data_IF_886338263280
#
_entry.id   IF_886338263280
#
_cell.length_a   1.000
_cell.length_b   1.000
_cell.length_c   1.000
_cell.angle_alpha   90.00
_cell.angle_beta   90.00
_cell.angle_gamma   90.00
#
_symmetry.space_group_name_H-M   'P 1'
#
loop_
_entity.id
_entity.type
_entity.pdbx_description
1 polymer ?
#
# COMPACT_ATOMS: atom_id res chain seq x y z
N UNK A 1 11.86 -5.37 9.10
CA UNK A 1 10.66 -5.15 9.66
C UNK A 1 11.05 -4.38 10.55
N UNK A 2 12.00 -4.34 11.55
CA UNK A 2 12.88 -3.67 12.73
C UNK A 2 13.07 -2.36 12.54
N UNK A 3 13.33 -1.66 11.19
CA UNK A 3 14.24 -0.39 10.70
C UNK A 3 12.77 0.58 10.76
N UNK A 4 11.75 0.11 10.82
CA UNK A 4 10.51 1.06 9.98
C UNK A 4 9.14 0.68 10.73
N UNK A 5 9.27 -0.47 11.96
CA UNK A 5 8.18 -1.36 12.49
C UNK A 5 7.80 0.32 13.55
N UNK A 6 8.06 1.10 14.29
CA UNK A 6 7.48 2.08 14.95
C UNK A 6 6.75 3.26 13.94
N UNK A 7 7.47 3.41 12.97
CA UNK A 7 7.17 4.44 11.81
C UNK A 7 5.67 3.65 11.07
N UNK A 8 5.48 2.82 10.90
CA UNK A 8 4.42 2.17 9.78
C UNK A 8 3.06 1.90 11.21
N UNK A 9 3.62 1.41 12.13
CA UNK A 9 2.46 1.16 13.62
C UNK A 9 2.08 2.67 13.83
N UNK A 10 2.73 3.94 14.17
CA UNK A 10 1.87 5.36 14.03
C UNK A 10 1.41 5.69 13.10
N UNK A 11 1.39 5.72 11.98
CA UNK A 11 1.11 5.61 10.69
C UNK A 11 -0.58 5.19 10.70
N UNK A 12 -0.11 3.95 10.48
CA UNK A 12 -1.36 2.93 11.17
C UNK A 12 -2.23 3.15 12.21
N UNK A 13 -2.02 3.77 13.11
CA UNK A 13 -2.86 4.11 14.23
C UNK A 13 -3.03 5.87 14.17
N UNK A 14 -2.71 6.37 13.05
CA UNK A 14 -3.58 7.81 12.42
C UNK A 14 -4.81 7.16 11.27
N UNK A 15 -4.01 6.53 10.95
CA UNK A 15 -5.01 6.25 9.84
C UNK A 15 -6.49 5.46 10.59
N UNK A 16 -5.98 4.78 11.54
CA UNK A 16 -7.23 4.07 12.07
C UNK A 16 -8.12 5.47 12.85
N UNK A 17 -7.48 6.34 13.48
CA UNK A 17 -7.97 7.68 14.11
C UNK A 17 -8.88 8.33 12.87
N UNK A 18 -8.73 8.40 12.06
CA UNK A 18 -9.63 9.06 10.78
C UNK A 18 -10.68 8.01 10.55
N UNK A 19 -9.97 6.92 10.42
CA UNK A 19 -11.51 6.17 10.04
C UNK A 19 -12.62 6.02 11.32
N UNK A 20 -12.05 6.36 12.38
CA UNK A 20 -13.24 6.26 13.30
C UNK A 20 -13.87 7.71 13.19
N UNK A 21 -13.11 8.64 12.87
CA UNK A 21 -14.05 10.21 12.22
C UNK A 21 -14.88 9.86 11.31
N UNK A 22 -14.70 9.14 10.24
CA UNK A 22 -15.35 8.88 8.79
C UNK A 22 -16.80 8.20 9.82
N UNK A 23 -16.48 7.37 10.48
CA UNK A 23 -17.51 6.56 10.56
C UNK A 23 -18.61 7.45 11.53
N UNK A 24 -17.88 8.57 12.44
CA UNK A 24 -18.89 9.42 13.09
C UNK A 24 -19.48 10.15 12.68
N UNK A 25 -18.76 10.53 11.14
CA UNK A 25 -19.65 11.30 10.54
C UNK A 25 -20.91 10.39 9.65
N UNK A 26 -20.63 9.07 9.12
CA UNK A 26 -21.73 8.35 8.43
C UNK A 26 -23.22 8.12 9.98
N UNK A 27 -22.27 7.86 10.80
CA UNK A 27 -23.78 7.60 11.98
C UNK A 27 -24.35 9.16 12.58
N UNK A 28 -23.76 10.67 11.99
CA UNK A 28 -24.18 11.34 12.27
C UNK A 28 -25.31 11.87 11.20
N UNK A 29 -25.07 11.07 9.95
CA UNK A 29 -26.12 11.72 8.89
C UNK A 29 -25.15 12.80 8.00
N UNK A 30 -23.92 13.00 7.64
CA UNK A 30 -23.05 13.89 7.40
C UNK A 30 -22.98 13.82 6.00
N UNK A 31 -23.31 15.12 5.52
CA UNK A 31 -23.15 15.22 3.96
C UNK A 31 -21.96 14.71 3.27
N UNK A 32 -22.88 13.25 2.45
CA UNK A 32 -21.81 12.48 1.88
C UNK A 32 -20.43 12.98 0.84
N UNK A 33 -20.49 14.23 0.27
CA UNK A 33 -19.49 14.65 -0.42
C UNK A 33 -18.15 15.00 0.61
N UNK A 34 -18.51 15.01 1.96
CA UNK A 34 -17.39 15.70 2.73
C UNK A 34 -17.00 14.43 3.16
N UNK A 35 -18.14 13.22 3.31
CA UNK A 35 -17.77 11.92 3.93
C UNK A 35 -16.95 11.14 2.84
N UNK A 36 -16.98 11.49 1.71
CA UNK A 36 -16.08 10.90 0.34
C UNK A 36 -14.34 11.63 0.47
N UNK A 37 -14.78 12.62 0.91
CA UNK A 37 -13.20 13.71 0.80
C UNK A 37 -12.56 13.01 2.02
N UNK A 38 -13.07 12.65 3.14
CA UNK A 38 -12.49 11.79 4.23
C UNK A 38 -12.17 10.20 4.03
N UNK A 39 -12.85 9.76 3.22
CA UNK A 39 -12.21 8.65 2.71
C UNK A 39 -11.12 8.30 2.29
N UNK A 40 -11.22 9.23 1.05
CA UNK A 40 -10.40 9.91 0.14
C UNK A 40 -9.10 9.84 0.63
N UNK A 41 -8.72 10.97 1.80
CA UNK A 41 -8.04 11.12 2.72
C UNK A 41 -7.03 9.47 3.62
N UNK A 42 -8.49 8.96 4.35
CA UNK A 42 -7.83 7.57 4.87
C UNK A 42 -7.38 6.86 3.27
N UNK A 43 -7.81 6.68 2.38
CA UNK A 43 -7.03 5.76 1.37
C UNK A 43 -5.61 6.70 1.50
N UNK A 44 -5.24 7.94 1.03
CA UNK A 44 -3.96 7.99 1.14
C UNK A 44 -3.35 7.67 2.12
N UNK A 45 -3.66 7.77 3.42
CA UNK A 45 -2.78 7.34 4.55
C UNK A 45 -2.36 6.13 4.62
N UNK A 46 -3.27 5.05 4.00
CA UNK A 46 -2.96 3.80 3.67
C UNK A 46 -2.33 3.52 2.95
N UNK A 47 -1.93 4.44 1.40
CA UNK A 47 -0.94 4.47 0.19
C UNK A 47 0.49 4.50 0.79
N UNK A 48 0.38 5.79 1.68
CA UNK A 48 1.56 6.59 2.07
C UNK A 48 2.41 5.45 2.93
N UNK A 49 1.25 4.63 4.06
CA UNK A 49 2.04 3.65 4.81
C UNK A 49 2.22 2.69 4.18
N UNK A 50 1.77 1.93 2.61
CA UNK A 50 2.36 0.89 2.57
C UNK A 50 3.23 1.32 1.23
N UNK A 51 3.79 2.30 0.72
CA UNK A 51 5.30 2.43 0.41
C UNK A 51 6.43 2.48 1.31
N UNK A 52 6.14 2.63 2.58
CA UNK A 52 6.72 2.29 3.84
C UNK A 52 7.47 1.39 3.69
N UNK A 53 6.16 0.14 3.75
CA UNK A 53 6.09 -0.90 4.00
C UNK A 53 7.08 -1.75 3.18
N UNK A 54 6.71 -1.27 1.74
CA UNK A 54 7.54 -2.17 0.47
C UNK A 54 8.73 -1.18 0.98
N UNK A 55 8.92 -0.09 0.93
CA UNK A 55 10.53 -0.04 0.73
C UNK A 55 11.51 -0.72 1.90
N UNK A 56 10.90 -0.57 3.47
CA UNK A 56 11.13 -1.55 3.83
C UNK A 56 11.82 -3.08 3.63
N UNK A 57 10.73 -3.77 3.01
CA UNK A 57 10.87 -5.08 2.75
C UNK A 57 12.11 -5.30 1.47
N UNK A 58 12.80 -4.14 0.80
CA UNK A 58 13.43 -4.10 -0.11
C UNK A 58 14.70 -4.14 0.60
N UNK A 59 14.64 -2.78 0.99
CA UNK A 59 16.08 -2.90 2.08
C UNK A 59 16.41 -3.96 3.40
N UNK A 60 15.40 -4.51 3.49
CA UNK A 60 15.67 -5.93 4.31
C UNK A 60 15.44 -7.41 3.88
N UNK A 61 14.17 -7.70 3.39
CA UNK A 61 14.28 -8.81 3.17
C UNK A 61 15.01 -9.47 1.62
N UNK A 62 14.50 -8.28 1.06
CA UNK A 62 15.16 -8.40 -0.57
C UNK A 62 16.71 -8.72 -0.78
N UNK A 63 17.76 -7.22 0.49
CA UNK A 63 18.53 -7.11 0.10
C UNK A 63 19.67 -8.31 0.98
N UNK A 64 18.66 -9.22 1.89
CA UNK A 64 19.69 -10.77 2.79
C UNK A 64 19.33 -11.70 1.74
N UNK A 65 17.90 -11.93 0.57
CA UNK A 65 17.94 -12.65 0.07
C UNK A 65 18.78 -12.96 -0.86
N UNK A 66 19.20 -11.59 -1.71
CA UNK A 66 20.57 -11.34 -2.67
C UNK A 66 21.47 -11.95 -1.88
N UNK A 67 21.69 -11.37 -0.89
CA UNK A 67 23.05 -11.93 -0.09
C UNK A 67 23.23 -13.62 -0.16
N UNK A 68 21.84 -13.64 0.39
CA UNK A 68 21.94 -15.69 0.58
C UNK A 68 21.86 -16.27 -1.28
N UNK A 69 22.01 -15.88 -2.07
CA UNK A 69 22.01 -16.38 -3.14
C UNK A 69 20.05 -16.94 -3.71
N UNK A 70 19.23 -16.05 -3.17
CA UNK A 70 18.03 -16.59 -3.58
C UNK A 70 17.16 -15.31 -4.13
N UNK A 71 17.70 -14.76 -4.63
CA UNK A 71 17.15 -14.03 -5.69
C UNK A 71 15.59 -13.75 -6.32
N UNK A 72 16.16 -14.96 -6.80
CA UNK A 72 14.81 -16.07 -7.48
C UNK A 72 13.42 -15.75 -6.57
N UNK A 73 13.71 -16.38 -5.43
CA UNK A 73 12.35 -16.87 -4.89
C UNK A 73 12.11 -15.94 -4.32
N UNK A 74 12.80 -14.54 -3.53
CA UNK A 74 11.69 -13.59 -2.96
C UNK A 74 11.43 -12.37 -4.03
N UNK A 75 11.85 -12.65 -5.16
CA UNK A 75 11.57 -12.41 -6.49
C UNK A 75 9.93 -12.29 -6.56
N UNK A 76 10.21 -13.67 -6.77
CA UNK A 76 8.32 -14.61 -6.98
C UNK A 76 7.47 -14.18 -5.86
N UNK A 77 8.05 -14.05 -4.77
CA UNK A 77 7.19 -13.41 -3.52
C UNK A 77 6.77 -12.20 -3.80
N UNK A 78 7.99 -11.29 -3.78
CA UNK A 78 7.37 -10.34 -4.33
C UNK A 78 6.48 -9.49 -5.28
N UNK A 79 6.54 -10.79 -6.52
CA UNK A 79 5.82 -10.13 -7.51
C UNK A 79 4.24 -10.90 -6.96
N UNK A 80 3.99 -11.64 -6.91
CA UNK A 80 2.74 -12.33 -6.20
C UNK A 80 2.11 -10.73 -5.14
N UNK A 81 3.05 -10.75 -4.51
CA UNK A 81 2.17 -9.75 -3.23
C UNK A 81 1.79 -8.07 -4.34
N UNK A 82 2.58 -8.08 -4.97
CA UNK A 82 2.32 -6.91 -6.02
C UNK A 82 0.67 -6.95 -6.68
N UNK A 83 0.00 -8.35 -6.90
CA UNK A 83 -0.95 -8.28 -7.24
C UNK A 83 -1.93 -7.33 -6.43
N UNK A 84 -1.96 -6.93 -5.44
CA UNK A 84 -2.72 -6.37 -4.26
C UNK A 84 -2.45 -5.29 -4.34
N UNK A 85 -1.50 -4.38 -5.13
CA UNK A 85 -1.20 -3.25 -5.10
C UNK A 85 -1.45 -2.51 -6.52
N UNK A 86 -2.90 -2.82 -6.87
CA UNK A 86 -3.20 -2.41 -8.21
C UNK A 86 -2.63 -1.09 -8.98
N UNK A 87 -1.61 -0.12 -7.87
CA UNK A 87 -1.41 1.03 -8.68
C UNK A 87 0.23 0.77 -8.88
N UNK A 88 0.73 -0.33 -8.14
CA UNK A 88 2.08 -0.29 -8.79
C UNK A 88 2.20 -1.06 -9.82
N UNK A 89 1.35 -1.85 -10.27
CA UNK A 89 1.06 -2.52 -11.68
C UNK A 89 0.48 -2.30 -12.05
N UNK A 90 -0.05 -0.64 -12.15
CA UNK A 90 -1.19 0.03 -13.38
C UNK A 90 -0.50 -0.19 -14.49
N UNK A 91 -1.11 -0.42 -15.84
CA UNK A 91 0.28 -0.01 -17.11
C UNK A 91 0.29 1.47 -17.13
N UNK A 92 1.43 1.89 -17.41
CA UNK A 92 1.26 3.27 -17.62
C UNK A 92 1.21 3.47 -19.22
N UNK A 93 1.06 4.60 -19.20
CA UNK A 93 0.53 5.18 -20.84
C UNK A 93 1.45 4.52 -22.00
N UNK A 94 3.25 4.60 -21.67
CA UNK A 94 3.85 4.27 -22.53
C UNK A 94 4.25 2.56 -22.66
N UNK A 95 3.44 1.68 -21.48
CA UNK A 95 3.89 0.97 -21.58
C UNK A 95 2.78 -0.21 -22.55
N UNK A 96 3.38 -0.80 -23.48
CA UNK A 96 2.65 -1.47 -24.86
C UNK A 96 1.59 -2.20 -24.30
N UNK A 97 1.17 -2.00 -24.94
CA UNK A 97 -0.44 -2.51 -24.61
C UNK A 97 -0.87 -3.89 -25.43
N UNK A 98 -0.28 -5.04 -24.56
CA UNK A 98 -0.46 -6.30 -25.45
C UNK A 98 -1.71 -6.31 -25.99
N UNK A 99 -2.04 -6.17 -26.98
CA UNK A 99 -3.06 -6.80 -27.79
C UNK A 99 -3.28 -8.29 -27.94
N UNK A 100 -3.86 -8.97 -26.88
CA UNK A 100 -3.41 -10.31 -26.97
C UNK A 100 -3.80 -10.89 -25.56
N UNK A 101 -5.30 -10.48 -25.20
CA UNK A 101 -6.49 -11.46 -24.32
C UNK A 101 -7.77 -11.47 -24.90
N UNK A 102 -7.90 -12.17 -25.73
CA UNK A 102 -9.00 -12.87 -26.74
C UNK A 102 -9.64 -13.42 -25.65
#
# INVERSE_FOLDING_TARGET
MSSHQRAVTNRLKTARGHLDGVIRMVEADAYCPDVMKQLAAVQGLLEATSRVVFRNHLETCVAKAMQEGRTSEIVDELMETLKYDKRVLRPTPSDPVHEGAL
#
